data_IF_963882195773
#
_entry.id   IF_963882195773
#
_cell.length_a   1.000
_cell.length_b   1.000
_cell.length_c   1.000
_cell.angle_alpha   90.00
_cell.angle_beta   90.00
_cell.angle_gamma   90.00
#
_symmetry.space_group_name_H-M   'P 1'
#
loop_
_entity.id
_entity.type
_entity.pdbx_description
1 polymer ?
#
# COMPACT_ATOMS: atom_id res chain seq x y z
N UNK A 1 32.98 3.35 -15.16
CA UNK A 1 32.91 2.67 -14.07
C UNK A 1 30.95 3.22 -14.41
N UNK A 2 30.22 2.19 -14.60
CA UNK A 2 28.51 2.45 -14.73
C UNK A 2 28.60 2.70 -13.51
N UNK A 3 28.02 4.19 -12.58
CA UNK A 3 27.11 4.43 -11.37
C UNK A 3 26.28 2.99 -11.42
N UNK A 4 26.46 2.48 -9.87
CA UNK A 4 25.10 1.63 -9.43
C UNK A 4 23.77 2.62 -9.53
N UNK A 5 23.02 2.30 -10.19
CA UNK A 5 21.74 3.17 -10.43
C UNK A 5 20.78 3.09 -9.28
N UNK A 6 20.98 4.06 -8.01
CA UNK A 6 20.32 3.48 -6.55
C UNK A 6 18.65 3.42 -7.53
N UNK A 7 18.55 2.11 -6.95
CA UNK A 7 16.89 1.68 -6.59
C UNK A 7 16.21 2.22 -5.98
N UNK A 8 15.73 3.24 -6.36
CA UNK A 8 14.11 4.07 -5.31
C UNK A 8 13.44 2.86 -5.11
N UNK A 9 13.34 2.89 -3.64
CA UNK A 9 12.17 2.38 -2.87
C UNK A 9 12.55 0.04 -3.22
N UNK A 10 13.79 -0.25 -2.73
CA UNK A 10 14.33 -1.13 -2.93
C UNK A 10 13.86 -2.48 -2.30
N UNK A 11 12.73 -2.14 -0.47
CA UNK A 11 12.01 -3.04 0.08
C UNK A 11 10.19 -2.60 -0.61
N UNK A 12 9.51 -2.30 -1.27
CA UNK A 12 8.68 -2.12 -2.14
C UNK A 12 8.02 -3.61 -2.61
N UNK A 13 9.20 -3.94 -3.74
CA UNK A 13 8.51 -5.40 -3.92
C UNK A 13 8.56 -6.29 -2.53
N UNK A 14 7.72 -7.05 -2.70
CA UNK A 14 7.35 -7.97 -1.66
C UNK A 14 6.17 -7.96 -0.57
N UNK A 15 6.52 -6.15 -0.14
CA UNK A 15 5.77 -5.44 1.19
C UNK A 15 4.31 -5.85 0.96
N UNK A 16 3.79 -6.51 2.40
CA UNK A 16 2.36 -6.51 2.59
C UNK A 16 1.84 -4.67 3.07
N UNK A 17 0.63 -4.81 2.35
CA UNK A 17 -0.38 -3.60 2.97
C UNK A 17 -1.78 -3.76 2.94
N UNK A 18 -2.20 -3.31 3.83
CA UNK A 18 -3.45 -3.55 4.31
C UNK A 18 -4.72 -2.10 4.05
N UNK A 19 -5.31 -1.94 2.77
CA UNK A 19 -6.17 -0.66 3.10
C UNK A 19 -7.11 -0.64 3.79
N UNK A 20 -7.74 0.03 4.30
CA UNK A 20 -8.00 1.13 5.26
C UNK A 20 -9.65 0.86 4.48
N UNK A 21 -9.75 1.26 3.52
CA UNK A 21 -11.29 0.82 2.35
C UNK A 21 -11.23 -0.55 2.26
N UNK A 22 -12.52 -1.52 2.17
CA UNK A 22 -12.14 -2.54 1.18
C UNK A 22 -12.03 -1.97 -0.26
N UNK A 23 -11.20 -2.62 -1.06
CA UNK A 23 -11.04 -2.47 -2.34
C UNK A 23 -11.40 -3.70 -2.84
N UNK A 24 -12.94 -3.59 -3.33
CA UNK A 24 -13.31 -5.01 -4.55
C UNK A 24 -14.14 -5.72 -3.21
N UNK A 25 -14.36 -5.65 -1.81
CA UNK A 25 -14.35 -6.79 -0.78
C UNK A 25 -13.37 -7.26 -0.15
N UNK A 26 -11.83 -6.84 -0.37
CA UNK A 26 -10.64 -7.46 -0.12
C UNK A 26 -9.92 -6.07 0.19
N UNK A 27 -9.14 -6.46 1.24
CA UNK A 27 -8.14 -5.62 2.21
C UNK A 27 -7.02 -5.83 2.33
N UNK A 28 -6.72 -7.28 2.29
CA UNK A 28 -4.99 -7.73 2.06
C UNK A 28 -4.82 -7.50 0.79
N UNK A 29 -3.22 -6.81 1.13
CA UNK A 29 -2.53 -6.58 -0.08
C UNK A 29 -0.85 -6.51 -0.57
N UNK A 30 -0.69 -7.43 -1.59
CA UNK A 30 0.85 -7.55 -1.66
C UNK A 30 1.52 -7.07 -2.79
N UNK A 31 2.44 -6.43 -2.72
CA UNK A 31 2.78 -5.81 -4.07
C UNK A 31 4.12 -6.63 -4.83
N UNK A 32 3.44 -6.99 -5.63
CA UNK A 32 3.84 -8.14 -6.80
C UNK A 32 4.82 -7.49 -7.87
N UNK A 33 4.59 -6.00 -8.10
CA UNK A 33 5.72 -5.22 -8.93
C UNK A 33 5.79 -4.07 -9.11
N UNK A 34 6.62 -3.27 -9.25
CA UNK A 34 6.84 -1.85 -9.63
C UNK A 34 7.13 -1.07 -10.71
N UNK A 35 6.35 -0.61 -11.05
CA UNK A 35 7.03 0.78 -12.61
C UNK A 35 7.19 2.04 -11.96
N UNK A 36 8.03 2.64 -12.52
CA UNK A 36 8.09 4.06 -12.46
C UNK A 36 7.83 4.54 -14.11
N UNK A 37 6.39 5.78 -13.77
CA UNK A 37 6.50 6.25 -15.04
C UNK A 37 6.77 7.36 -14.90
N UNK A 38 7.38 8.28 -15.87
CA UNK A 38 7.48 9.72 -16.02
C UNK A 38 8.19 10.42 -14.64
N UNK A 39 8.61 9.27 -13.68
CA UNK A 39 9.30 9.88 -12.59
C UNK A 39 8.62 9.54 -11.41
N UNK A 40 7.43 9.30 -11.30
CA UNK A 40 6.31 8.82 -10.39
C UNK A 40 6.52 7.23 -10.23
N UNK A 41 6.63 6.51 -8.95
CA UNK A 41 6.59 5.54 -8.50
C UNK A 41 5.43 4.51 -8.47
N UNK A 42 4.80 3.99 -9.34
CA UNK A 42 3.50 2.81 -8.98
C UNK A 42 3.68 1.69 -8.46
N UNK A 43 2.86 1.01 -7.80
CA UNK A 43 3.24 -0.19 -6.62
C UNK A 43 1.87 -1.04 -7.53
N UNK A 44 1.99 -2.38 -8.26
CA UNK A 44 0.85 -3.35 -8.44
C UNK A 44 0.66 -4.47 -7.16
N UNK A 45 -0.38 -3.92 -6.84
CA UNK A 45 -0.88 -4.75 -5.57
C UNK A 45 -1.73 -5.94 -5.78
N UNK A 46 -1.22 -6.92 -5.63
CA UNK A 46 -2.36 -8.38 -5.65
C UNK A 46 -3.05 -8.27 -3.90
N UNK A 47 -4.46 -9.08 -4.53
CA UNK A 47 -4.80 -9.44 -2.86
C UNK A 47 -4.47 -11.04 -3.00
N UNK A 48 -4.22 -10.88 -1.23
CA UNK A 48 -3.84 -12.11 -0.74
C UNK A 48 -4.56 -13.52 -0.55
N UNK A 49 -5.74 -12.85 -0.95
CA UNK A 49 -7.06 -14.01 -1.05
C UNK A 49 -7.56 -13.66 -2.23
N UNK A 50 -7.30 -12.99 -2.98
CA UNK A 50 -7.79 -13.42 -4.54
C UNK A 50 -6.73 -12.92 -5.61
N UNK A 51 -5.93 -13.67 -6.11
CA UNK A 51 -5.23 -13.34 -7.53
C UNK A 51 -5.49 -12.88 -7.97
N UNK A 52 -6.72 -12.95 -8.77
CA UNK A 52 -7.77 -12.00 -9.77
C UNK A 52 -7.45 -10.97 -9.62
N UNK A 53 -7.35 -10.18 -8.65
CA UNK A 53 -7.60 -9.16 -8.32
C UNK A 53 -5.97 -8.52 -7.82
N UNK A 54 -6.07 -7.32 -8.91
CA UNK A 54 -4.65 -6.38 -8.89
C UNK A 54 -5.36 -4.99 -9.20
N UNK A 55 -4.51 -4.11 -8.65
CA UNK A 55 -4.61 -2.77 -8.78
C UNK A 55 -3.03 -2.26 -8.93
N UNK A 56 -3.26 -0.75 -9.50
CA UNK A 56 -2.44 -0.33 -9.52
C UNK A 56 -2.61 1.12 -9.18
N UNK A 57 -1.52 1.90 -7.99
CA UNK A 57 -1.59 2.77 -6.87
C UNK A 57 0.19 3.23 -6.65
N UNK A 58 -0.20 4.74 -7.09
CA UNK A 58 0.86 5.44 -7.43
C UNK A 58 1.79 5.31 -5.59
N UNK A 59 2.96 4.80 -4.96
CA UNK A 59 3.66 4.83 -4.01
C UNK A 59 3.36 5.85 -3.35
N UNK A 60 3.02 7.19 -4.01
CA UNK A 60 2.72 8.02 -2.96
C UNK A 60 1.70 7.95 -2.16
N UNK A 61 0.76 7.17 -2.66
CA UNK A 61 -0.58 6.94 -2.37
C UNK A 61 -0.73 5.91 -0.90
N UNK A 62 0.68 4.54 -0.74
CA UNK A 62 0.67 3.98 -0.34
C UNK A 62 1.61 4.77 1.02
N UNK A 63 2.28 6.15 1.21
CA UNK A 63 2.21 6.83 1.71
C UNK A 63 1.01 7.32 3.18
N UNK A 64 -0.06 7.63 2.38
CA UNK A 64 -1.25 7.98 2.99
C UNK A 64 -1.91 6.56 3.64
N UNK A 65 -1.74 7.30 5.02
CA UNK A 65 -2.38 6.32 6.35
C UNK A 65 -3.83 5.94 5.84
N UNK A 66 -4.60 6.82 5.65
CA UNK A 66 -6.26 7.27 5.84
C UNK A 66 -6.33 5.81 5.05
N UNK A 67 -5.44 5.25 3.55
CA UNK A 67 -5.64 4.67 2.52
C UNK A 67 -5.58 3.25 2.92
N UNK A 68 -4.15 2.97 3.20
CA UNK A 68 -2.95 2.48 3.29
C UNK A 68 -2.17 1.92 4.62
N UNK A 69 -2.15 0.66 5.41
CA UNK A 69 -1.32 1.14 6.49
C UNK A 69 -0.15 -0.29 6.34
N UNK A 70 0.66 -0.21 6.29
CA UNK A 70 1.84 -0.98 6.08
C UNK A 70 2.02 -1.83 6.90
N UNK A 71 2.12 -3.64 6.49
CA UNK A 71 2.10 -4.69 7.03
C UNK A 71 0.74 -5.06 6.82
N UNK A 72 0.72 -6.58 8.21
CA UNK A 72 -0.83 -7.01 8.33
C UNK A 72 -1.57 -6.13 9.19
N UNK A 73 -2.31 -5.88 9.30
CA UNK A 73 -3.41 -5.18 10.14
C UNK A 73 -4.63 -6.05 10.45
N UNK A 74 -4.94 -6.76 11.66
CA UNK A 74 -6.08 -7.31 11.91
C UNK A 74 -7.30 -6.24 11.99
N UNK A 75 -8.91 -6.49 11.78
CA UNK A 75 -9.78 -5.68 11.91
C UNK A 75 -9.85 -4.67 12.92
N UNK A 76 -9.79 -5.25 14.54
CA UNK A 76 -9.60 -4.22 15.55
C UNK A 76 -8.49 -3.40 15.04
N UNK A 77 -7.39 -3.25 14.53
CA UNK A 77 -6.69 -2.11 14.98
C UNK A 77 -6.89 -1.18 13.80
N UNK A 78 -7.29 -1.77 12.74
CA UNK A 78 -8.15 -0.55 11.76
C UNK A 78 -9.06 0.23 12.59
N UNK A 79 -10.18 -0.14 12.76
CA UNK A 79 -10.68 0.40 13.93
C UNK A 79 -10.48 1.30 14.82
N UNK A 80 -9.26 0.86 15.53
CA UNK A 80 -8.75 1.89 16.26
C UNK A 80 -8.02 3.06 15.56
N UNK A 81 -7.13 2.71 14.64
CA UNK A 81 -6.44 3.90 13.61
C UNK A 81 -7.11 4.98 13.46
N UNK A 82 -8.60 4.35 13.24
CA UNK A 82 -9.77 5.44 13.09
C UNK A 82 -9.98 6.14 13.86
N UNK A 83 -10.43 6.12 15.11
CA UNK A 83 -10.56 6.26 15.94
C UNK A 83 -9.52 7.98 16.71
N UNK A 84 -8.68 7.75 16.42
CA UNK A 84 -7.73 8.95 16.83
C UNK A 84 -8.10 10.11 15.38
N UNK A 85 -8.39 10.02 14.38
CA UNK A 85 -8.56 10.82 13.32
C UNK A 85 -9.73 11.84 13.85
N UNK A 86 -11.01 11.37 14.51
CA UNK A 86 -12.17 12.12 14.86
C UNK A 86 -12.10 13.01 15.60
N UNK A 87 -10.93 13.24 16.68
CA UNK A 87 -10.86 13.68 18.25
C UNK A 87 -9.99 14.83 18.07
N UNK A 88 -9.35 15.12 16.21
CA UNK A 88 -8.61 16.41 16.41
C UNK A 88 -9.60 17.57 16.07
N UNK A 89 -10.73 17.66 15.80
CA UNK A 89 -11.33 18.37 15.18
C UNK A 89 -12.86 19.08 16.30
N UNK A 90 -12.45 19.73 17.44
CA UNK A 90 -13.98 20.52 17.85
C UNK A 90 -12.68 21.87 18.36
#
# INVERSE_FOLDING_TARGET
MKGRRKIKFPYLLGSCWTATSPLMGWRHFQVIAREERKGIVFALLQSVCAAQIKVWISADNLKNRDLWEPGWLPMSELKAANCEAESAGQ
#
